data_IF_048367523524
#
_entry.id   IF_048367523524
#
_cell.length_a   1.000
_cell.length_b   1.000
_cell.length_c   1.000
_cell.angle_alpha   90.00
_cell.angle_beta   90.00
_cell.angle_gamma   90.00
#
_symmetry.space_group_name_H-M   'P 1'
#
loop_
_entity.id
_entity.type
_entity.pdbx_description
1 polymer ?
#
# COMPACT_ATOMS: atom_id res chain seq x y z
N UNK A 1 -1.01 3.27 -35.81
CA UNK A 1 0.23 2.92 -35.08
C UNK A 1 1.50 3.23 -35.22
N UNK A 2 2.09 4.20 -34.78
CA UNK A 2 3.28 4.92 -35.31
C UNK A 2 4.28 4.19 -34.20
N UNK A 3 5.61 4.45 -35.11
CA UNK A 3 6.84 3.29 -35.40
C UNK A 3 7.65 3.82 -34.26
N UNK A 4 7.00 4.44 -33.20
CA UNK A 4 7.47 4.63 -31.45
C UNK A 4 7.08 3.44 -30.90
N UNK A 5 5.80 2.67 -31.38
CA UNK A 5 5.75 1.64 -30.45
C UNK A 5 6.15 -0.16 -30.61
N UNK A 6 7.56 0.21 -31.61
CA UNK A 6 7.81 -1.26 -31.69
C UNK A 6 9.00 -1.13 -30.90
N UNK A 7 9.87 0.09 -30.89
CA UNK A 7 11.55 0.50 -30.39
C UNK A 7 11.31 0.07 -28.58
N UNK A 8 9.90 -0.04 -27.71
CA UNK A 8 10.11 -0.16 -26.27
C UNK A 8 9.93 -1.92 -26.08
N UNK A 9 9.18 -2.41 -27.14
CA UNK A 9 9.13 -3.91 -26.92
C UNK A 9 10.67 -4.35 -27.14
N UNK A 10 11.50 -4.31 -28.00
CA UNK A 10 12.42 -4.84 -28.12
C UNK A 10 13.40 -4.67 -27.29
N UNK A 11 13.91 -3.67 -26.45
CA UNK A 11 14.63 -3.56 -25.22
C UNK A 11 14.70 -4.46 -23.74
N UNK A 12 13.67 -5.30 -24.00
CA UNK A 12 13.33 -5.86 -22.60
C UNK A 12 13.21 -7.30 -22.71
N UNK A 13 13.92 -7.76 -24.14
CA UNK A 13 13.82 -9.46 -23.92
C UNK A 13 15.80 -10.09 -24.11
N UNK A 14 16.85 -8.57 -23.66
CA UNK A 14 18.05 -9.45 -23.32
C UNK A 14 18.58 -9.39 -21.69
N UNK A 15 19.28 -10.58 -21.68
CA UNK A 15 20.17 -10.83 -20.32
C UNK A 15 19.31 -11.34 -19.12
N UNK A 16 18.04 -12.28 -19.00
CA UNK A 16 18.17 -13.28 -17.84
C UNK A 16 18.75 -14.19 -18.46
N UNK A 17 19.48 -14.94 -18.18
CA UNK A 17 20.30 -16.38 -17.65
C UNK A 17 21.34 -16.81 -17.19
N UNK A 18 21.73 -16.78 -15.88
CA UNK A 18 23.13 -17.94 -15.69
C UNK A 18 23.16 -17.83 -14.26
N UNK A 19 22.58 -18.95 -13.47
CA UNK A 19 23.14 -19.49 -12.12
C UNK A 19 23.00 -20.99 -12.00
N UNK A 20 24.05 -21.49 -12.38
CA UNK A 20 24.31 -23.44 -12.38
C UNK A 20 23.44 -24.16 -10.86
N UNK A 21 23.09 -25.19 -10.72
CA UNK A 21 23.08 -25.47 -10.12
C UNK A 21 24.62 -26.41 -9.61
N UNK A 22 24.50 -26.22 -8.09
CA UNK A 22 25.84 -26.89 -7.36
C UNK A 22 25.62 -27.64 -5.66
N UNK A 23 25.29 -28.78 -6.10
CA UNK A 23 24.92 -29.60 -4.53
C UNK A 23 25.97 -29.61 -3.37
N UNK A 24 25.54 -29.86 -2.40
CA UNK A 24 25.95 -29.92 -0.97
C UNK A 24 25.35 -30.19 0.15
N UNK A 25 24.93 -31.41 0.43
CA UNK A 25 24.19 -31.92 2.05
C UNK A 25 24.91 -31.62 2.90
N UNK A 26 24.29 -31.12 3.95
CA UNK A 26 23.95 -30.81 5.31
C UNK A 26 24.03 -31.94 6.07
N UNK A 27 24.83 -32.45 7.10
CA UNK A 27 23.61 -33.42 8.02
C UNK A 27 22.88 -33.22 8.99
N UNK A 28 22.00 -33.91 9.43
CA UNK A 28 21.03 -33.31 10.10
C UNK A 28 21.11 -32.73 12.04
N UNK A 29 20.74 -31.72 12.42
CA UNK A 29 20.82 -31.04 13.72
C UNK A 29 19.63 -31.44 14.03
N UNK A 30 19.15 -32.47 15.49
CA UNK A 30 19.11 -32.93 16.25
C UNK A 30 17.39 -31.46 16.62
N UNK A 31 16.29 -31.99 16.89
CA UNK A 31 15.64 -31.30 17.75
C UNK A 31 16.31 -31.43 19.41
N UNK A 32 15.70 -29.76 19.98
CA UNK A 32 16.40 -29.65 20.96
C UNK A 32 14.64 -28.60 21.38
N UNK A 33 14.02 -28.96 22.27
CA UNK A 33 12.58 -28.44 22.62
C UNK A 33 13.28 -27.35 23.43
N UNK A 34 13.48 -26.30 23.06
CA UNK A 34 13.52 -24.97 23.97
C UNK A 34 12.23 -24.60 24.53
N UNK A 35 11.51 -24.32 25.72
CA UNK A 35 10.88 -23.57 26.32
C UNK A 35 11.23 -22.24 26.31
N UNK A 36 11.00 -21.64 25.79
CA UNK A 36 11.06 -19.85 25.68
C UNK A 36 9.94 -19.46 25.68
N UNK A 37 9.85 -19.22 26.95
CA UNK A 37 8.76 -18.27 27.52
C UNK A 37 8.65 -17.24 26.69
N UNK A 38 8.03 -16.72 25.93
CA UNK A 38 7.54 -15.52 24.81
C UNK A 38 7.29 -14.22 25.77
N UNK A 39 8.44 -13.89 26.64
CA UNK A 39 8.25 -12.57 27.31
C UNK A 39 7.46 -11.48 26.05
N UNK A 40 6.44 -11.27 26.23
CA UNK A 40 5.34 -10.44 25.74
C UNK A 40 5.99 -8.84 26.37
N UNK A 41 6.61 -8.61 25.29
CA UNK A 41 7.18 -7.14 25.06
C UNK A 41 5.55 -6.40 24.71
N UNK A 42 5.18 -5.87 25.75
CA UNK A 42 4.04 -5.07 24.95
C UNK A 42 4.66 -3.60 24.39
N UNK A 43 4.94 -3.80 23.20
CA UNK A 43 5.35 -2.76 22.16
C UNK A 43 4.08 -1.34 22.55
N UNK A 44 4.93 -0.23 23.66
CA UNK A 44 4.42 1.01 23.65
C UNK A 44 3.61 1.78 22.05
N UNK A 45 2.28 1.78 22.08
CA UNK A 45 1.59 1.84 20.45
C UNK A 45 2.28 3.04 20.30
N UNK A 46 3.21 3.36 18.51
CA UNK A 46 3.75 4.23 18.07
C UNK A 46 2.47 5.20 17.99
N UNK A 47 2.15 6.24 18.43
CA UNK A 47 1.62 7.39 17.77
C UNK A 47 2.03 8.46 17.10
N UNK A 48 2.06 8.27 15.87
CA UNK A 48 2.40 9.53 14.99
C UNK A 48 1.54 10.79 15.05
N UNK A 49 2.63 11.85 15.25
CA UNK A 49 1.74 13.33 15.64
C UNK A 49 1.11 13.77 14.32
N UNK A 50 0.18 14.66 15.17
CA UNK A 50 -0.33 15.53 13.71
C UNK A 50 -0.47 16.67 13.78
N UNK A 51 -0.07 17.45 12.63
CA UNK A 51 -0.45 18.66 12.04
C UNK A 51 -1.59 19.46 11.49
N UNK A 52 -2.31 20.73 11.84
CA UNK A 52 -3.42 21.06 11.40
C UNK A 52 -3.03 21.59 9.99
N UNK A 53 -3.87 21.26 9.09
CA UNK A 53 -3.66 22.15 8.35
C UNK A 53 -4.48 23.22 7.91
N UNK A 54 -4.35 24.39 6.86
CA UNK A 54 -4.58 25.61 7.11
C UNK A 54 -6.34 25.83 7.14
N UNK A 55 -6.91 24.54 6.52
CA UNK A 55 -8.27 24.53 7.20
C UNK A 55 -8.76 24.10 8.63
N UNK A 56 -7.74 23.85 9.25
CA UNK A 56 -7.99 23.01 10.96
C UNK A 56 -7.86 21.87 10.75
N UNK A 57 -8.34 20.98 9.79
CA UNK A 57 -8.11 19.66 9.85
C UNK A 57 -6.75 19.24 10.26
N UNK A 58 -6.82 18.26 11.22
CA UNK A 58 -5.91 17.09 11.39
C UNK A 58 -4.98 16.27 10.26
N UNK A 59 -3.75 16.50 10.00
CA UNK A 59 -2.91 15.39 8.99
C UNK A 59 -2.35 14.67 9.98
N UNK A 60 -1.97 13.38 10.09
CA UNK A 60 -0.51 13.13 10.15
C UNK A 60 0.30 13.17 9.85
N UNK A 61 1.54 13.52 10.43
CA UNK A 61 2.72 13.73 9.78
C UNK A 61 3.48 13.11 8.61
N UNK A 62 3.35 12.00 9.42
CA UNK A 62 4.01 10.71 8.81
C UNK A 62 2.73 9.89 8.41
N UNK A 63 3.06 9.57 6.20
CA UNK A 63 2.26 8.95 5.25
C UNK A 63 2.68 7.94 5.15
N UNK A 64 1.77 6.79 4.33
CA UNK A 64 2.59 5.58 3.84
C UNK A 64 1.98 5.97 2.22
N UNK A 65 3.34 5.89 1.53
CA UNK A 65 2.81 5.56 0.07
C UNK A 65 2.59 4.43 -0.45
N UNK A 66 1.64 4.57 -1.30
CA UNK A 66 1.81 3.47 -2.64
C UNK A 66 1.78 3.42 -3.96
N UNK A 67 2.35 4.80 -3.84
CA UNK A 67 2.75 4.45 -5.46
C UNK A 67 4.07 3.32 -5.99
N UNK A 68 3.88 2.91 -7.02
CA UNK A 68 3.76 1.53 -7.87
C UNK A 68 5.23 1.22 -8.42
N UNK A 69 6.46 1.69 -8.03
CA UNK A 69 7.79 1.60 -8.77
C UNK A 69 8.06 0.20 -8.43
N UNK A 70 7.18 -0.77 -7.31
CA UNK A 70 8.03 -1.80 -7.08
C UNK A 70 6.78 -2.62 -6.73
N UNK A 71 5.48 -1.66 -5.65
CA UNK A 71 4.43 -2.43 -4.96
C UNK A 71 3.38 -3.46 -5.88
N UNK A 72 2.36 -2.34 -6.20
CA UNK A 72 1.30 -3.18 -7.10
C UNK A 72 1.64 -3.88 -8.33
N UNK A 73 2.67 -3.41 -8.91
CA UNK A 73 3.34 -3.89 -9.95
C UNK A 73 4.09 -5.46 -9.85
N UNK A 74 4.83 -5.74 -8.93
CA UNK A 74 5.52 -6.88 -8.29
C UNK A 74 4.34 -7.74 -7.48
N UNK A 75 3.59 -7.01 -6.33
CA UNK A 75 2.95 -7.59 -5.22
C UNK A 75 1.67 -7.98 -5.76
N UNK A 76 0.69 -7.39 -6.61
CA UNK A 76 -0.36 -7.41 -6.82
C UNK A 76 -1.70 -6.64 -6.11
N UNK A 77 -2.28 -6.65 -5.83
CA UNK A 77 -3.25 -6.11 -4.58
C UNK A 77 -3.20 -7.09 -3.50
N UNK A 78 -2.83 -8.32 -3.44
CA UNK A 78 -2.55 -9.09 -1.89
C UNK A 78 -1.55 -8.25 -1.47
N UNK A 79 -0.44 -8.27 -2.27
CA UNK A 79 0.75 -7.42 -1.13
C UNK A 79 0.41 -5.88 -1.17
N UNK A 80 -0.34 -5.28 -1.65
CA UNK A 80 -0.56 -3.72 -1.31
C UNK A 80 -1.56 -3.93 0.01
N UNK A 81 -2.51 -4.71 0.24
CA UNK A 81 -3.39 -4.94 1.14
C UNK A 81 -2.40 -5.24 2.17
N UNK A 82 -1.76 -6.49 2.21
CA UNK A 82 -0.80 -7.03 3.22
C UNK A 82 0.10 -5.95 4.06
N UNK A 83 0.86 -5.15 2.65
CA UNK A 83 1.30 -4.00 3.48
C UNK A 83 1.24 -2.46 3.98
N UNK A 84 -0.37 -2.81 3.29
CA UNK A 84 -1.29 -1.54 4.44
C UNK A 84 -1.76 -1.66 5.58
N UNK A 85 -1.86 -3.20 5.64
CA UNK A 85 -2.26 -3.47 7.05
C UNK A 85 -1.28 -3.61 8.45
N UNK A 86 0.03 -3.71 7.22
CA UNK A 86 1.17 -3.96 8.49
C UNK A 86 1.65 -2.28 8.58
N UNK A 87 1.25 -1.69 7.57
CA UNK A 87 1.68 0.00 7.98
C UNK A 87 0.40 0.40 9.26
N UNK A 88 -0.77 -0.20 8.93
CA UNK A 88 -1.57 0.25 10.24
C UNK A 88 -1.28 -0.05 11.24
N UNK A 89 -1.05 -1.91 11.93
CA UNK A 89 -0.22 -2.31 13.03
C UNK A 89 0.86 -1.30 13.31
N UNK A 90 1.69 -0.59 12.68
CA UNK A 90 2.95 -0.27 12.72
C UNK A 90 2.53 1.38 13.36
N UNK A 91 1.26 1.44 13.58
CA UNK A 91 0.84 3.11 13.86
C UNK A 91 0.67 3.62 12.36
N UNK A 92 0.43 3.64 11.08
CA UNK A 92 0.58 4.53 10.48
C UNK A 92 -1.11 4.86 10.38
N UNK A 93 -1.46 5.79 10.21
CA UNK A 93 -2.85 6.66 9.80
C UNK A 93 -3.17 7.06 8.66
N UNK A 94 -1.85 7.69 8.10
CA UNK A 94 -1.99 8.50 6.96
C UNK A 94 -1.38 7.57 5.91
N UNK A 95 -2.44 7.43 4.50
CA UNK A 95 -2.24 6.81 3.64
C UNK A 95 -2.02 7.69 2.14
N UNK A 96 -1.13 7.35 1.09
CA UNK A 96 -1.16 8.43 -0.05
C UNK A 96 -1.01 7.52 -1.18
N UNK A 97 -2.49 7.80 -1.60
CA UNK A 97 -2.48 7.08 -3.08
C UNK A 97 -2.65 7.95 -4.22
N UNK A 98 -3.66 7.05 -5.22
CA UNK A 98 -3.72 8.07 -6.56
C UNK A 98 -4.39 6.79 -7.53
N UNK A 99 -5.43 7.39 -8.44
CA UNK A 99 -6.05 6.86 -9.34
C UNK A 99 -5.03 6.04 -10.36
N UNK A 100 -4.11 6.39 -10.82
CA UNK A 100 -3.07 6.38 -11.73
C UNK A 100 -2.03 4.85 -11.03
N UNK A 101 -2.21 4.60 -9.76
CA UNK A 101 -1.69 3.80 -9.00
C UNK A 101 -2.15 2.38 -8.84
N UNK A 102 -2.99 2.10 -9.39
CA UNK A 102 -4.24 0.95 -9.02
C UNK A 102 -4.08 -0.02 -7.85
N UNK A 103 -3.76 0.84 -7.23
CA UNK A 103 -3.92 0.42 -5.81
C UNK A 103 -4.85 1.12 -4.82
N UNK A 104 -5.52 1.75 -4.99
CA UNK A 104 -7.26 2.45 -4.60
C UNK A 104 -7.93 1.01 -4.16
N UNK A 105 -7.89 0.48 -4.65
CA UNK A 105 -8.85 -0.83 -3.96
C UNK A 105 -8.42 -1.63 -3.21
N UNK A 106 -6.96 -1.76 -3.01
CA UNK A 106 -6.30 -2.53 -2.74
C UNK A 106 -6.36 -2.12 -0.65
N UNK A 107 -6.04 -0.91 -1.24
CA UNK A 107 -5.84 -0.07 0.09
C UNK A 107 -7.51 -0.19 0.82
N UNK A 108 -8.98 0.15 -0.13
CA UNK A 108 -9.71 -0.08 0.87
C UNK A 108 -10.42 -1.43 1.68
N UNK A 109 -9.84 -2.22 0.52
CA UNK A 109 -9.79 -3.80 1.34
C UNK A 109 -8.77 -3.76 2.45
N UNK A 110 -8.06 -3.18 2.41
CA UNK A 110 -7.02 -3.40 3.60
C UNK A 110 -7.34 -2.34 4.98
N UNK A 111 -8.06 -0.88 4.51
CA UNK A 111 -8.75 -0.45 5.85
C UNK A 111 -10.31 -0.95 6.14
N UNK A 112 -10.94 -1.87 5.65
CA UNK A 112 -12.32 -2.76 5.52
C UNK A 112 -11.60 -3.59 6.61
N UNK A 113 -10.41 -4.81 6.10
CA UNK A 113 -9.93 -5.42 7.04
C UNK A 113 -9.25 -5.04 8.83
N UNK A 114 -9.23 -4.22 8.52
CA UNK A 114 -8.39 -3.40 9.62
C UNK A 114 -9.14 -3.00 10.53
N UNK A 115 -10.66 -2.73 10.11
CA UNK A 115 -11.93 -1.58 11.07
C UNK A 115 -12.58 -3.59 11.57
N UNK A 116 -12.93 -4.68 10.74
CA UNK A 116 -13.19 -5.77 11.13
C UNK A 116 -12.81 -6.09 11.94
N UNK A 117 -10.89 -6.02 11.85
CA UNK A 117 -9.94 -6.81 13.07
C UNK A 117 -10.15 -5.98 14.50
N UNK A 118 -10.56 -4.70 14.13
CA UNK A 118 -10.33 -3.91 15.25
C UNK A 118 -9.36 -3.53 15.29
N UNK A 119 -7.92 -3.63 14.61
CA UNK A 119 -6.79 -2.53 14.66
C UNK A 119 -7.09 -1.51 14.82
N UNK A 120 -8.30 -0.50 14.00
CA UNK A 120 -9.00 0.74 14.08
C UNK A 120 -10.58 0.49 14.29
N UNK A 121 -10.95 1.45 15.34
CA UNK A 121 -12.17 0.96 15.44
C UNK A 121 -12.86 1.76 14.25
N UNK A 122 -12.75 2.62 13.04
CA UNK A 122 -13.41 3.19 12.34
C UNK A 122 -12.37 3.54 10.88
N UNK A 123 -13.20 3.91 10.11
CA UNK A 123 -12.37 4.83 8.50
C UNK A 123 -12.27 6.07 9.01
N UNK A 124 -12.88 7.10 10.15
CA UNK A 124 -12.26 7.96 10.35
C UNK A 124 -10.82 7.74 11.38
N UNK A 125 -10.55 7.39 11.55
CA UNK A 125 -8.85 6.67 12.23
C UNK A 125 -8.08 7.28 11.31
N UNK A 126 -7.90 6.38 10.12
CA UNK A 126 -7.42 6.92 8.66
C UNK A 126 -7.01 8.16 8.03
N UNK A 127 -6.48 8.83 7.81
CA UNK A 127 -6.23 10.18 6.77
C UNK A 127 -5.76 9.59 4.92
N UNK A 128 -7.08 9.12 4.68
CA UNK A 128 -6.57 9.05 3.15
C UNK A 128 -6.47 9.94 1.77
N UNK A 129 -5.36 10.18 0.88
CA UNK A 129 -5.29 11.21 0.45
C UNK A 129 -5.13 10.77 -1.20
N UNK A 130 -5.95 10.98 -2.01
CA UNK A 130 -5.77 10.50 -3.67
C UNK A 130 -5.28 11.63 -4.67
N UNK A 131 -5.57 11.75 -5.94
CA UNK A 131 -4.98 12.33 -6.50
C UNK A 131 -5.61 12.32 -7.88
N UNK A 132 -5.89 13.55 -8.65
CA UNK A 132 -6.84 13.76 -9.75
C UNK A 132 -5.84 13.47 -10.95
N UNK A 133 -5.70 12.43 -12.30
CA UNK A 133 -4.85 12.23 -13.23
C UNK A 133 -5.14 12.99 -13.73
N UNK A 134 -3.48 13.90 -14.89
CA UNK A 134 -3.65 15.08 -15.36
C UNK A 134 -4.30 14.40 -16.90
N UNK A 135 -5.11 13.42 -17.21
CA UNK A 135 -5.78 13.19 -18.07
C UNK A 135 -7.49 13.76 -17.78
N UNK A 136 -7.54 13.47 -16.47
CA UNK A 136 -8.88 13.75 -16.02
C UNK A 136 -9.53 15.19 -15.54
N UNK A 137 -8.35 16.29 -16.21
CA UNK A 137 -8.28 17.90 -15.11
C UNK A 137 -9.22 18.80 -15.81
N UNK A 138 -9.89 18.10 -16.87
CA UNK A 138 -10.68 18.96 -17.39
C UNK A 138 -11.97 19.04 -16.34
N UNK A 139 -12.93 19.96 -15.86
CA UNK A 139 -13.83 20.66 -14.96
C UNK A 139 -14.76 19.61 -15.43
N UNK A 140 -15.92 18.99 -16.37
CA UNK A 140 -16.47 18.07 -16.37
C UNK A 140 -15.82 16.79 -16.17
N UNK A 141 -14.84 16.16 -15.74
CA UNK A 141 -14.22 14.90 -15.61
C UNK A 141 -13.93 14.86 -14.29
N UNK A 142 -13.59 15.67 -13.55
CA UNK A 142 -13.37 15.94 -11.82
C UNK A 142 -14.24 15.21 -11.14
N UNK A 143 -15.61 15.38 -11.47
CA UNK A 143 -16.48 14.59 -9.98
C UNK A 143 -16.46 12.98 -10.50
N UNK A 144 -16.65 12.56 -12.01
CA UNK A 144 -16.45 11.61 -12.24
C UNK A 144 -15.24 10.58 -12.25
N UNK A 145 -14.47 11.73 -12.04
CA UNK A 145 -12.66 10.46 -11.50
C UNK A 145 -12.90 10.59 -10.19
N UNK A 146 -13.47 11.33 -9.02
CA UNK A 146 -13.29 11.11 -8.08
C UNK A 146 -14.38 10.42 -7.32
N UNK A 147 -15.61 10.02 -8.22
CA UNK A 147 -16.51 9.20 -7.97
C UNK A 147 -15.50 7.71 -8.34
N UNK A 148 -14.99 7.60 -9.44
CA UNK A 148 -14.51 6.47 -9.72
C UNK A 148 -13.45 5.79 -8.42
N UNK A 149 -12.50 6.83 -7.59
CA UNK A 149 -11.58 6.65 -6.83
C UNK A 149 -12.06 6.35 -5.67
N UNK A 150 -13.45 7.09 -4.96
CA UNK A 150 -14.11 6.39 -4.17
C UNK A 150 -15.15 5.03 -4.27
N UNK A 151 -15.33 4.77 -5.41
CA UNK A 151 -15.47 3.40 -5.70
C UNK A 151 -14.56 2.37 -5.32
N UNK A 152 -13.63 2.94 -5.97
CA UNK A 152 -12.37 1.95 -5.90
C UNK A 152 -11.96 1.62 -4.67
N UNK A 153 -11.82 2.73 -3.49
CA UNK A 153 -11.29 2.73 -2.08
C UNK A 153 -12.74 1.80 -1.27
N UNK A 154 -14.23 2.26 -1.77
CA UNK A 154 -14.87 1.72 -1.03
C UNK A 154 -15.40 3.06 -0.14
N UNK A 155 -15.28 3.87 -0.30
CA UNK A 155 -15.13 5.09 0.90
C UNK A 155 -15.97 5.93 0.33
N UNK A 156 -16.65 6.90 1.09
CA UNK A 156 -17.73 7.65 1.19
C UNK A 156 -16.95 9.18 0.49
N UNK A 157 -15.84 9.40 1.06
CA UNK A 157 -14.94 10.45 1.21
C UNK A 157 -13.40 10.01 1.20
N UNK A 158 -12.32 11.16 0.49
CA UNK A 158 -10.89 11.26 0.85
C UNK A 158 -10.47 12.49 1.92
N UNK A 159 -9.45 12.20 2.22
CA UNK A 159 -9.39 13.13 3.12
C UNK A 159 -8.84 14.29 3.20
N UNK A 160 -7.91 14.08 1.54
CA UNK A 160 -7.12 15.29 0.63
C UNK A 160 -7.48 14.63 -0.55
#
# INVERSE_FOLDING_TARGET
MDRYDRQCVESKTSHANSYSAGGGGAPPIAMAAGDAGRRGTTTAAVVVPAVALSSGKPMPRVGFGTATATLAQAEGHAGVTEAVLRAIDSGYRHFDTAAVYNAEAALGDAVAQAVRAGTIASRDEVYVTSKLWIADAHPGRVLPALEKTLQNLRMEYVDL
#
